data_IF_959522674488
#
_entry.id   IF_959522674488
#
_cell.length_a   1.000
_cell.length_b   1.000
_cell.length_c   1.000
_cell.angle_alpha   90.00
_cell.angle_beta   90.00
_cell.angle_gamma   90.00
#
_symmetry.space_group_name_H-M   'P 1'
#
loop_
_entity.id
_entity.type
_entity.pdbx_description
1 polymer ?
#
# COMPACT_ATOMS: atom_id res chain seq x y z
N UNK A 1 11.63 -54.88 -24.33
CA UNK A 1 10.69 -54.15 -24.08
C UNK A 1 10.57 -53.59 -23.13
N UNK A 2 11.05 -52.95 -22.58
CA UNK A 2 11.79 -51.40 -23.13
C UNK A 2 10.25 -50.34 -23.41
N UNK A 3 9.53 -49.51 -22.75
CA UNK A 3 9.33 -48.24 -22.80
C UNK A 3 8.66 -47.95 -21.76
N UNK A 4 9.65 -47.61 -20.53
CA UNK A 4 8.72 -46.36 -19.44
C UNK A 4 9.41 -44.82 -20.39
N UNK A 5 8.61 -44.27 -19.64
CA UNK A 5 8.89 -42.80 -20.40
C UNK A 5 7.38 -41.67 -20.88
N UNK A 6 6.99 -41.54 -20.14
CA UNK A 6 7.01 -39.38 -20.09
C UNK A 6 5.79 -38.59 -19.47
N UNK A 7 6.16 -39.03 -18.31
CA UNK A 7 6.13 -37.95 -16.96
C UNK A 7 6.41 -36.82 -17.68
N UNK A 8 4.80 -35.88 -18.07
CA UNK A 8 4.81 -34.69 -18.41
C UNK A 8 5.60 -33.77 -17.54
N UNK A 9 6.81 -33.17 -17.31
CA UNK A 9 6.95 -32.47 -16.71
C UNK A 9 6.47 -30.89 -16.75
N UNK A 10 5.75 -30.56 -16.25
CA UNK A 10 4.99 -28.99 -15.83
C UNK A 10 6.02 -28.37 -14.81
N UNK A 11 6.57 -27.81 -16.10
CA UNK A 11 7.54 -26.36 -15.43
C UNK A 11 7.13 -26.01 -14.32
N UNK A 12 7.33 -26.04 -12.97
CA UNK A 12 6.90 -25.09 -11.85
C UNK A 12 7.95 -24.04 -11.60
N UNK A 13 7.97 -23.38 -13.16
CA UNK A 13 8.16 -21.91 -12.87
C UNK A 13 7.68 -20.62 -12.44
N UNK A 14 8.35 -20.41 -11.38
CA UNK A 14 8.25 -18.57 -11.53
C UNK A 14 6.61 -18.06 -10.83
N UNK A 15 5.72 -18.86 -10.44
CA UNK A 15 4.70 -18.68 -9.76
C UNK A 15 4.92 -17.31 -8.53
N UNK A 16 5.30 -16.13 -8.87
CA UNK A 16 5.30 -14.72 -7.86
C UNK A 16 4.04 -15.06 -6.90
N UNK A 17 4.59 -15.29 -5.51
CA UNK A 17 4.24 -15.26 -4.53
C UNK A 17 2.92 -14.23 -4.77
N UNK A 18 1.32 -14.22 -4.39
CA UNK A 18 0.68 -13.66 -4.23
C UNK A 18 1.07 -12.30 -3.02
N UNK A 19 0.77 -11.09 -3.76
CA UNK A 19 2.04 -10.30 -3.13
C UNK A 19 3.06 -9.33 -4.08
N UNK A 20 3.56 -9.98 -5.79
CA UNK A 20 4.27 -9.15 -5.71
C UNK A 20 6.09 -9.33 -5.82
N UNK A 21 6.85 -8.92 -6.32
CA UNK A 21 8.25 -9.15 -5.63
C UNK A 21 8.86 -8.25 -4.34
N UNK A 22 8.37 -7.10 -4.68
CA UNK A 22 8.66 -6.04 -3.60
C UNK A 22 7.86 -7.14 -1.98
N UNK A 23 7.05 -7.38 -1.89
CA UNK A 23 6.19 -8.25 -0.85
C UNK A 23 7.14 -9.45 -0.59
N UNK A 24 7.78 -10.17 -1.73
CA UNK A 24 8.30 -11.18 -1.09
C UNK A 24 9.73 -10.89 -0.62
N UNK A 25 10.25 -9.68 -0.85
CA UNK A 25 11.55 -8.87 -0.37
C UNK A 25 10.86 -8.75 0.94
N UNK A 26 9.79 -8.06 1.35
CA UNK A 26 9.77 -7.33 2.71
C UNK A 26 9.34 -9.01 3.68
N UNK A 27 8.67 -9.52 3.52
CA UNK A 27 8.47 -11.14 3.95
C UNK A 27 9.57 -12.25 4.24
N UNK A 28 10.68 -11.65 3.48
CA UNK A 28 11.92 -12.43 4.14
C UNK A 28 13.16 -11.59 4.76
N UNK A 29 12.72 -10.35 5.10
CA UNK A 29 13.70 -9.60 5.22
C UNK A 29 14.05 -10.09 6.76
N UNK A 30 13.88 -10.65 7.61
CA UNK A 30 13.70 -11.29 9.11
C UNK A 30 14.62 -12.13 8.66
N UNK A 31 14.84 -13.52 7.85
CA UNK A 31 15.34 -14.25 7.43
C UNK A 31 16.98 -13.90 6.99
N UNK A 32 17.06 -12.43 6.20
CA UNK A 32 18.11 -12.07 5.47
C UNK A 32 19.86 -11.58 6.63
N UNK A 33 20.74 -12.36 5.54
CA UNK A 33 21.78 -11.72 6.64
C UNK A 33 22.04 -9.75 6.70
N UNK A 34 22.52 -9.56 7.29
CA UNK A 34 22.95 -7.87 7.56
C UNK A 34 23.48 -7.52 6.45
N UNK A 35 24.07 -8.19 5.20
CA UNK A 35 24.24 -7.56 4.08
C UNK A 35 23.49 -8.00 2.86
N UNK A 36 22.62 -9.06 3.11
CA UNK A 36 21.22 -9.01 2.13
C UNK A 36 20.52 -8.07 2.55
N UNK A 37 20.17 -7.76 3.71
CA UNK A 37 19.14 -6.12 3.96
C UNK A 37 19.50 -5.26 3.61
N UNK A 38 20.76 -4.65 3.33
CA UNK A 38 21.20 -3.95 2.65
C UNK A 38 20.65 -3.39 1.10
N UNK A 39 20.84 -4.75 0.64
CA UNK A 39 20.50 -5.23 -1.02
C UNK A 39 19.03 -4.90 -0.80
N UNK A 40 18.13 -5.37 -0.19
CA UNK A 40 16.50 -5.35 0.25
C UNK A 40 15.97 -4.17 0.07
N UNK A 41 16.77 -3.10 1.54
CA UNK A 41 16.51 -1.68 1.43
C UNK A 41 17.20 -0.90 0.43
N UNK A 42 18.17 -1.53 -0.39
CA UNK A 42 18.37 -0.50 -1.91
C UNK A 42 17.20 -0.78 -2.76
N UNK A 43 16.69 -1.98 -2.72
CA UNK A 43 15.84 -2.16 -4.11
C UNK A 43 14.21 -1.77 -3.80
N UNK A 44 14.22 -1.67 -2.21
CA UNK A 44 13.21 -0.77 -1.88
C UNK A 44 12.80 -0.04 -1.66
N UNK A 45 13.72 1.15 -1.55
CA UNK A 45 14.04 2.44 -1.19
C UNK A 45 13.74 3.15 -2.66
N UNK A 46 13.98 2.88 -3.63
CA UNK A 46 13.32 3.24 -5.12
C UNK A 46 12.84 2.35 -5.90
N UNK A 47 11.71 1.23 -5.62
CA UNK A 47 11.51 0.56 -6.01
C UNK A 47 9.99 0.56 -7.09
N UNK A 48 9.82 0.17 -8.20
CA UNK A 48 10.50 -0.85 -8.71
C UNK A 48 11.67 -0.37 -9.74
N UNK A 49 12.20 0.54 -10.21
CA UNK A 49 13.44 1.01 -10.67
C UNK A 49 14.44 0.74 -10.10
N UNK A 50 14.89 0.64 -9.37
CA UNK A 50 15.86 0.07 -8.46
C UNK A 50 16.51 -1.26 -8.83
N UNK A 51 15.60 -1.98 -9.38
CA UNK A 51 15.81 -3.88 -9.49
C UNK A 51 16.03 -3.50 -11.09
N UNK A 52 15.97 -2.29 -11.78
CA UNK A 52 16.29 -2.56 -13.16
C UNK A 52 17.86 -1.83 -13.13
N UNK A 53 18.14 -1.43 -12.28
CA UNK A 53 19.72 -1.51 -12.11
C UNK A 53 20.44 -2.67 -12.45
N UNK A 54 21.99 -2.19 -12.90
CA UNK A 54 23.20 -3.58 -12.66
C UNK A 54 23.22 -4.06 -11.39
N UNK A 55 23.72 -5.10 -11.60
CA UNK A 55 24.00 -5.67 -10.28
C UNK A 55 25.26 -5.23 -9.00
N UNK A 56 26.17 -4.49 -10.51
CA UNK A 56 27.37 -4.03 -10.19
C UNK A 56 26.53 -2.08 -9.34
N UNK A 57 26.04 -1.72 -9.79
CA UNK A 57 25.44 -0.30 -8.97
C UNK A 57 24.35 -0.84 -7.72
N UNK A 58 23.61 -1.76 -7.93
CA UNK A 58 22.88 -1.93 -6.66
C UNK A 58 23.75 -2.22 -5.51
N UNK A 59 25.03 -3.04 -6.02
CA UNK A 59 26.09 -3.87 -4.58
C UNK A 59 26.77 -2.44 -4.51
N UNK A 60 27.26 -1.74 -5.14
CA UNK A 60 27.98 0.09 -4.70
C UNK A 60 26.95 0.14 -3.83
N UNK A 61 25.47 0.98 -4.05
CA UNK A 61 24.81 1.56 -3.23
C UNK A 61 24.15 0.70 -2.36
N UNK A 62 24.17 -0.37 -1.90
CA UNK A 62 24.17 -1.19 -0.94
C UNK A 62 25.45 -1.33 0.43
N UNK A 63 26.70 -0.84 -0.78
CA UNK A 63 27.66 -1.27 0.23
C UNK A 63 28.33 -2.68 0.39
N UNK A 64 28.35 -3.55 -0.63
CA UNK A 64 28.45 -5.42 -0.70
C UNK A 64 28.97 -5.57 -2.00
N UNK A 65 29.10 -6.77 -2.08
CA UNK A 65 29.79 -7.35 -3.66
C UNK A 65 28.93 -7.85 -4.50
N UNK A 66 29.06 -7.91 -5.53
CA UNK A 66 28.18 -8.63 -6.22
C UNK A 66 27.28 -9.81 -6.73
N UNK A 67 28.08 -10.69 -5.43
CA UNK A 67 27.67 -12.17 -5.28
C UNK A 67 26.71 -12.20 -4.08
N UNK A 68 26.70 -11.10 -3.57
CA UNK A 68 26.17 -10.65 -2.27
C UNK A 68 24.57 -10.26 -2.40
N UNK A 69 24.26 -9.68 -4.14
CA UNK A 69 22.82 -9.52 -4.94
C UNK A 69 22.65 -10.53 -5.54
N UNK A 70 23.40 -11.30 -5.88
CA UNK A 70 22.67 -12.55 -6.53
C UNK A 70 22.57 -13.62 -5.52
N UNK A 71 23.04 -13.71 -4.84
CA UNK A 71 22.63 -14.45 -3.15
C UNK A 71 21.37 -14.41 -2.72
N UNK A 72 20.78 -12.31 -2.84
CA UNK A 72 19.87 -12.20 -2.19
C UNK A 72 18.52 -12.73 -2.77
N UNK A 73 19.11 -12.62 -4.90
CA UNK A 73 18.03 -12.95 -5.39
C UNK A 73 17.22 -14.71 -5.48
N UNK A 74 18.49 -15.44 -5.47
CA UNK A 74 18.14 -16.65 -5.08
C UNK A 74 17.39 -16.62 -3.97
N UNK A 75 18.26 -16.02 -2.59
CA UNK A 75 17.66 -16.26 -1.89
C UNK A 75 15.42 -15.79 -1.68
N UNK A 76 15.31 -15.36 -3.17
CA UNK A 76 14.17 -14.85 -2.79
C UNK A 76 13.23 -15.55 -3.73
N UNK A 77 14.13 -16.89 -4.32
CA UNK A 77 13.61 -17.83 -5.02
C UNK A 77 13.84 -17.89 -6.38
N UNK A 78 14.48 -16.83 -7.06
CA UNK A 78 15.11 -16.63 -8.28
C UNK A 78 16.49 -17.38 -8.82
N UNK A 79 16.22 -18.08 -10.32
CA UNK A 79 17.24 -18.56 -10.58
C UNK A 79 18.28 -17.97 -10.79
N UNK A 80 18.46 -16.53 -10.38
CA UNK A 80 19.58 -15.50 -10.65
C UNK A 80 18.87 -14.20 -10.59
N UNK A 81 19.90 -13.13 -10.55
CA UNK A 81 19.64 -11.52 -10.61
C UNK A 81 18.40 -11.35 -12.05
N UNK A 82 18.99 -11.86 -13.47
CA UNK A 82 17.95 -11.88 -14.66
C UNK A 82 17.25 -12.17 -14.54
N UNK A 83 16.25 -13.80 -13.78
CA UNK A 83 15.50 -13.99 -13.37
C UNK A 83 14.76 -12.89 -12.44
N UNK A 84 15.01 -12.57 -11.65
CA UNK A 84 14.73 -11.15 -10.53
C UNK A 84 14.29 -10.02 -11.40
N UNK A 85 15.18 -9.93 -12.85
CA UNK A 85 14.51 -8.46 -13.28
C UNK A 85 13.56 -8.87 -13.96
N UNK A 86 12.98 -10.28 -14.74
CA UNK A 86 12.11 -10.81 -15.16
C UNK A 86 10.82 -10.43 -14.82
N UNK A 87 10.74 -11.34 -13.54
CA UNK A 87 9.86 -11.46 -12.56
C UNK A 87 9.16 -10.07 -11.95
N UNK A 88 10.36 -8.86 -12.24
CA UNK A 88 9.99 -7.57 -12.20
C UNK A 88 9.22 -6.42 -13.28
N UNK A 89 9.70 -7.12 -14.68
CA UNK A 89 8.74 -6.50 -15.63
C UNK A 89 7.48 -7.15 -15.85
N UNK A 90 7.12 -8.82 -15.35
CA UNK A 90 6.05 -8.84 -15.39
C UNK A 90 4.84 -8.41 -14.56
N UNK A 91 5.80 -8.03 -13.18
CA UNK A 91 5.00 -7.37 -12.64
C UNK A 91 4.68 -5.81 -12.36
N UNK A 92 5.47 -5.18 -13.62
CA UNK A 92 4.84 -3.77 -13.86
C UNK A 92 3.75 -3.79 -14.64
N UNK A 93 4.16 -4.75 -16.05
CA UNK A 93 2.59 -5.35 -17.28
C UNK A 93 1.60 -5.55 -16.22
N UNK A 94 1.22 -6.23 -15.42
CA UNK A 94 0.27 -6.62 -14.40
C UNK A 94 -0.36 -5.35 -13.79
N UNK A 95 0.83 -4.67 -13.15
CA UNK A 95 0.31 -3.32 -12.87
C UNK A 95 -0.09 -1.97 -13.29
N UNK A 96 0.11 -1.82 -14.43
CA UNK A 96 -0.17 -1.30 -15.88
C UNK A 96 -1.93 -1.73 -16.26
N UNK A 97 -2.27 -3.31 -16.27
CA UNK A 97 -2.89 -3.98 -16.73
C UNK A 97 -3.89 -2.93 -16.82
N UNK A 98 -4.93 -2.59 -17.99
CA UNK A 98 -6.32 -2.00 -18.11
C UNK A 98 -7.51 -2.97 -17.42
N UNK A 99 -8.84 -2.51 -17.19
CA UNK A 99 -9.72 -3.20 -16.98
C UNK A 99 -10.52 -4.09 -18.14
N UNK A 100 -10.00 -3.75 -19.16
CA UNK A 100 -10.56 -4.76 -20.14
C UNK A 100 -9.36 -5.69 -20.76
N UNK A 101 -7.72 -5.80 -20.11
CA UNK A 101 -7.03 -6.74 -19.88
C UNK A 101 -6.92 -7.50 -18.92
N UNK A 102 -7.55 -7.39 -17.68
CA UNK A 102 -8.33 -7.98 -16.70
C UNK A 102 -9.22 -8.89 -16.49
N UNK A 103 -10.48 -8.10 -17.51
CA UNK A 103 -11.74 -9.15 -17.77
C UNK A 103 -11.03 -10.21 -18.91
N UNK A 104 -10.24 -9.87 -19.79
CA UNK A 104 -9.83 -11.07 -20.58
C UNK A 104 -9.34 -11.86 -19.64
N UNK A 105 -8.61 -11.93 -19.48
CA UNK A 105 -7.22 -12.23 -18.30
C UNK A 105 -7.94 -13.62 -17.58
N UNK A 106 -9.09 -12.72 -16.25
CA UNK A 106 -9.85 -13.46 -15.51
C UNK A 106 -10.79 -14.29 -15.69
N UNK A 107 -11.49 -14.29 -17.08
CA UNK A 107 -12.06 -15.21 -18.16
C UNK A 107 -13.15 -15.04 -17.48
N UNK A 108 -13.80 -13.76 -16.84
CA UNK A 108 -14.68 -12.93 -16.51
C UNK A 108 -16.43 -13.16 -17.54
N UNK A 109 -15.90 -12.47 -18.80
CA UNK A 109 -16.96 -13.18 -19.98
C UNK A 109 -17.51 -14.76 -19.51
N UNK A 110 -16.35 -15.58 -19.42
CA UNK A 110 -16.58 -17.34 -20.20
C UNK A 110 -17.34 -17.62 -18.53
N UNK A 111 -17.26 -17.30 -17.64
CA UNK A 111 -17.63 -17.62 -16.05
C UNK A 111 -19.60 -17.24 -16.02
N UNK A 112 -20.34 -16.98 -16.74
CA UNK A 112 -21.50 -16.99 -16.91
C UNK A 112 -21.99 -16.26 -15.79
N UNK A 113 -23.50 -15.94 -16.02
CA UNK A 113 -24.37 -15.78 -15.29
C UNK A 113 -24.36 -16.89 -13.83
N UNK A 114 -23.42 -16.61 -12.90
CA UNK A 114 -23.52 -17.87 -11.96
C UNK A 114 -24.28 -17.50 -10.85
N UNK A 115 -25.55 -18.31 -10.43
CA UNK A 115 -26.41 -18.18 -9.64
C UNK A 115 -26.20 -17.05 -8.22
N UNK A 116 -26.92 -16.11 -8.26
CA UNK A 116 -26.48 -15.31 -6.68
C UNK A 116 -25.87 -15.90 -5.79
N UNK A 117 -26.31 -17.54 -5.13
CA UNK A 117 -25.55 -17.80 -4.21
C UNK A 117 -24.02 -18.15 -4.74
N UNK A 118 -23.88 -18.08 -5.72
CA UNK A 118 -22.34 -18.90 -5.87
C UNK A 118 -21.83 -17.10 -6.10
N UNK A 119 -21.94 -16.62 -6.46
CA UNK A 119 -21.28 -14.95 -6.53
C UNK A 119 -21.52 -14.77 -5.21
N UNK A 120 -22.06 -14.67 -4.48
CA UNK A 120 -21.83 -14.24 -2.95
C UNK A 120 -20.99 -15.25 -2.15
N UNK A 121 -21.23 -16.73 -2.28
CA UNK A 121 -19.72 -17.41 -1.74
C UNK A 121 -18.69 -16.89 -2.62
N UNK A 122 -18.30 -16.65 -3.59
CA UNK A 122 -17.30 -16.55 -4.02
C UNK A 122 -16.52 -15.11 -3.47
N UNK A 123 -17.44 -14.41 -3.17
CA UNK A 123 -17.19 -13.03 -3.19
C UNK A 123 -16.72 -12.87 -1.61
N UNK A 124 -17.69 -13.36 -0.87
CA UNK A 124 -16.63 -13.76 0.53
C UNK A 124 -15.54 -14.59 0.83
N UNK A 125 -15.33 -15.52 -0.11
CA UNK A 125 -14.35 -16.48 0.18
C UNK A 125 -13.11 -15.56 -0.73
N UNK A 126 -13.37 -14.88 -1.48
CA UNK A 126 -12.45 -13.97 -1.99
C UNK A 126 -11.89 -12.74 -1.08
N UNK A 127 -12.87 -12.02 -0.72
CA UNK A 127 -12.76 -11.35 0.27
C UNK A 127 -12.10 -11.50 1.87
N UNK A 128 -12.41 -12.86 2.01
CA UNK A 128 -12.12 -13.35 3.33
C UNK A 128 -10.28 -13.56 3.11
N UNK A 129 -9.87 -14.20 1.91
CA UNK A 129 -8.84 -14.24 1.77
C UNK A 129 -7.95 -12.73 1.74
N UNK A 130 -8.14 -11.99 1.06
CA UNK A 130 -7.66 -10.75 0.57
C UNK A 130 -7.52 -9.71 1.96
N UNK A 131 -8.55 -9.86 2.91
CA UNK A 131 -8.21 -9.89 4.15
C UNK A 131 -7.14 -10.23 5.34
N UNK A 132 -7.31 -11.49 5.01
CA UNK A 132 -6.13 -12.11 5.88
C UNK A 132 -5.18 -12.23 5.39
N UNK A 133 -4.95 -11.88 3.45
CA UNK A 133 -3.23 -11.76 2.70
C UNK A 133 -2.90 -10.02 3.58
N UNK A 134 -3.81 -9.47 3.85
CA UNK A 134 -3.72 -7.78 4.34
C UNK A 134 -3.17 -7.94 5.34
N UNK A 135 -3.85 -8.42 6.89
CA UNK A 135 -3.46 -8.52 7.99
C UNK A 135 -2.24 -9.22 8.09
N UNK A 136 -1.77 -10.47 7.23
CA UNK A 136 -0.66 -10.71 7.71
C UNK A 136 0.80 -9.91 6.88
N UNK A 137 0.29 -9.27 5.66
CA UNK A 137 1.24 -8.16 5.14
C UNK A 137 1.47 -7.12 6.30
N UNK A 138 0.67 -6.80 7.11
CA UNK A 138 0.74 -5.32 7.90
C UNK A 138 1.01 -5.36 9.00
N UNK A 139 2.81 -4.89 9.18
CA UNK A 139 3.58 -4.82 10.60
C UNK A 139 2.97 -3.73 11.70
N UNK A 140 2.45 -4.87 12.48
CA UNK A 140 2.02 -4.21 14.03
C UNK A 140 2.78 -2.76 14.51
N UNK A 141 4.13 -2.63 14.18
CA UNK A 141 5.20 -1.44 13.97
C UNK A 141 4.70 0.11 12.61
N UNK A 142 4.31 -0.69 12.00
CA UNK A 142 3.72 0.30 10.83
C UNK A 142 2.53 0.72 10.85
N UNK A 143 1.82 0.38 11.24
CA UNK A 143 0.17 0.77 12.30
C UNK A 143 0.56 1.35 13.52
N UNK A 144 0.86 0.77 14.14
CA UNK A 144 1.54 1.63 15.41
C UNK A 144 1.80 3.13 14.91
N UNK A 145 3.32 3.03 14.20
CA UNK A 145 3.51 4.19 13.88
C UNK A 145 2.74 5.26 12.69
N UNK A 146 1.76 4.64 12.24
CA UNK A 146 0.80 5.34 11.83
C UNK A 146 -0.48 6.27 12.54
N UNK A 147 -0.73 5.02 13.59
CA UNK A 147 -1.54 6.13 14.96
C UNK A 147 -0.73 7.07 15.81
N UNK A 148 0.64 6.77 15.91
CA UNK A 148 1.24 7.65 16.85
C UNK A 148 1.34 8.92 15.95
N UNK A 149 1.50 9.16 14.67
CA UNK A 149 1.12 9.98 13.98
C UNK A 149 0.59 10.43 13.24
N UNK A 150 -0.87 10.36 13.65
CA UNK A 150 -2.43 10.63 13.66
C UNK A 150 -3.23 10.71 14.71
N UNK A 151 -2.31 10.25 15.58
CA UNK A 151 -2.75 10.65 17.24
C UNK A 151 -2.29 12.07 17.90
N UNK A 152 -1.05 12.29 17.28
CA UNK A 152 -0.18 13.99 17.79
C UNK A 152 -1.03 14.92 17.60
N UNK A 153 -1.69 15.93 18.94
CA UNK A 153 -2.39 16.28 18.42
C UNK A 153 -1.44 18.44 18.07
N UNK A 154 -0.21 17.90 18.51
CA UNK A 154 0.42 19.16 17.27
C UNK A 154 0.84 18.97 16.03
N UNK A 155 0.20 17.86 15.61
CA UNK A 155 0.30 17.57 13.95
C UNK A 155 -0.93 17.98 12.99
N UNK A 156 -0.41 18.50 12.01
CA UNK A 156 -2.01 18.79 11.39
C UNK A 156 -2.01 17.71 10.05
N UNK A 157 -2.92 16.80 10.13
CA UNK A 157 -3.16 15.88 9.64
C UNK A 157 -4.50 15.85 8.37
N UNK A 158 -3.60 16.07 7.32
CA UNK A 158 -3.99 16.09 5.56
C UNK A 158 -4.26 15.01 5.41
N UNK A 159 -5.25 14.94 4.31
CA UNK A 159 -5.99 13.48 3.46
C UNK A 159 -6.25 13.84 2.48
N UNK A 160 -5.62 12.51 1.77
CA UNK A 160 -6.16 12.86 0.03
C UNK A 160 -5.72 11.42 -0.49
N UNK A 161 -6.17 11.45 -1.26
CA UNK A 161 -6.01 10.35 -2.46
C UNK A 161 -6.40 10.57 -3.51
N UNK A 162 -6.02 9.79 -4.51
CA UNK A 162 -6.94 9.30 -6.18
C UNK A 162 -7.85 9.23 -6.17
N UNK A 163 -8.29 8.89 -7.47
CA UNK A 163 -9.98 8.86 -7.95
C UNK A 163 -10.85 8.13 -6.77
N UNK A 164 -10.25 7.20 -7.13
CA UNK A 164 -10.95 6.07 -5.57
C UNK A 164 -10.60 5.62 -4.55
N UNK A 165 -9.22 5.85 -4.41
CA UNK A 165 -8.81 5.52 -3.06
C UNK A 165 -8.84 7.20 -2.28
N UNK A 166 -9.16 8.27 -2.79
CA UNK A 166 -9.93 9.34 -2.00
C UNK A 166 -11.04 9.08 -1.08
N UNK A 167 -11.48 8.00 -1.88
CA UNK A 167 -13.25 7.46 -0.74
C UNK A 167 -11.99 6.62 0.87
N UNK A 168 -11.45 6.55 0.49
CA UNK A 168 -10.84 6.00 2.17
C UNK A 168 -10.31 7.53 3.19
N UNK A 169 -9.41 8.56 2.09
CA UNK A 169 -9.24 9.37 2.85
C UNK A 169 -9.96 10.26 3.58
N UNK A 170 -11.51 10.25 2.47
CA UNK A 170 -12.70 10.90 3.01
C UNK A 170 -13.11 10.03 4.54
N UNK A 171 -13.43 9.09 4.11
CA UNK A 171 -14.01 8.02 5.38
C UNK A 171 -13.41 8.28 6.69
N UNK A 172 -11.57 7.86 6.50
CA UNK A 172 -10.84 8.52 7.71
C UNK A 172 -10.99 9.94 8.20
N UNK A 173 -10.85 10.90 7.03
CA UNK A 173 -11.26 12.30 7.61
C UNK A 173 -12.57 12.33 8.48
N UNK A 174 -13.58 11.94 8.39
CA UNK A 174 -14.63 11.97 8.85
C UNK A 174 -14.89 11.67 10.34
N UNK A 175 -13.94 10.18 10.19
CA UNK A 175 -13.92 9.87 11.51
C UNK A 175 -12.95 10.66 12.62
N UNK A 176 -11.90 11.40 12.10
CA UNK A 176 -10.52 12.07 12.82
C UNK A 176 -10.86 13.32 12.94
N UNK A 177 -12.12 13.96 12.04
CA UNK A 177 -12.66 15.02 12.48
C UNK A 177 -13.90 15.40 13.34
N UNK A 178 -14.03 14.14 13.99
CA UNK A 178 -14.95 13.79 15.54
C UNK A 178 -14.00 13.67 16.59
N UNK A 179 -12.53 13.18 16.32
CA UNK A 179 -12.08 13.03 17.86
C UNK A 179 -10.96 13.76 17.89
N UNK A 180 -10.90 14.66 16.87
CA UNK A 180 -9.05 15.85 17.16
C UNK A 180 -9.50 16.94 16.23
N UNK A 181 -8.68 17.83 16.78
CA UNK A 181 -8.31 19.01 16.48
C UNK A 181 -7.66 18.94 14.66
N UNK A 182 -7.80 19.83 14.49
CA UNK A 182 -6.43 20.53 12.64
C UNK A 182 -6.36 18.96 11.69
N UNK A 183 -7.76 18.43 10.98
CA UNK A 183 -7.81 17.45 10.55
C UNK A 183 -8.52 18.35 8.66
N UNK A 184 -7.49 17.73 7.60
CA UNK A 184 -8.25 18.20 6.75
C UNK A 184 -8.18 17.63 5.52
N UNK A 185 -9.41 17.20 4.67
CA UNK A 185 -9.34 16.81 3.51
C UNK A 185 -8.64 17.36 2.70
N UNK A 186 -7.84 17.39 1.71
CA UNK A 186 -7.87 18.13 0.55
C UNK A 186 -8.51 18.40 -0.15
N UNK A 187 -8.60 19.94 -0.70
CA UNK A 187 -9.33 20.21 -1.69
C UNK A 187 -9.10 19.22 -3.26
N UNK A 188 -10.23 19.14 -3.80
CA UNK A 188 -9.97 18.77 -5.09
C UNK A 188 -9.43 20.14 -5.94
N UNK A 189 -10.23 21.62 -5.87
CA UNK A 189 -9.79 22.47 -6.60
C UNK A 189 -8.62 22.84 -6.84
N UNK A 190 -7.72 23.09 -7.48
CA UNK A 190 -5.95 23.85 -7.74
C UNK A 190 -6.13 24.49 -6.88
N UNK A 191 -6.90 25.80 -6.77
CA UNK A 191 -6.83 26.82 -6.01
C UNK A 191 -6.67 26.51 -4.10
N UNK A 192 -7.60 25.90 -4.04
CA UNK A 192 -7.38 25.76 -3.03
C UNK A 192 -6.81 24.71 -2.16
N UNK A 193 -6.21 23.43 -2.85
CA UNK A 193 -5.61 22.87 -2.21
C UNK A 193 -4.08 23.27 -2.40
N UNK A 194 -3.41 24.50 -3.59
CA UNK A 194 -2.64 24.90 -3.50
C UNK A 194 -2.18 26.05 -2.10
N UNK A 195 -3.60 26.72 -1.40
CA UNK A 195 -3.56 27.06 -0.72
C UNK A 195 -3.59 26.62 0.69
N UNK A 196 -4.07 25.46 0.73
CA UNK A 196 -3.76 24.80 1.91
C UNK A 196 -2.65 24.16 2.07
N UNK A 197 -1.53 24.05 0.95
CA UNK A 197 -0.35 23.18 0.95
C UNK A 197 0.37 24.17 0.87
N UNK A 198 0.17 25.31 1.06
CA UNK A 198 0.93 26.77 0.99
C UNK A 198 1.96 26.99 2.32
N UNK A 199 0.44 26.51 3.46
CA UNK A 199 1.06 27.11 4.80
C UNK A 199 1.51 25.64 5.21
N UNK A 200 1.75 24.72 4.37
CA UNK A 200 2.77 23.71 5.05
C UNK A 200 3.89 24.07 5.50
N UNK A 201 4.35 22.48 6.20
CA UNK A 201 5.36 22.31 7.07
C UNK A 201 5.68 21.47 7.80
N UNK A 202 6.69 20.97 9.01
CA UNK A 202 7.19 20.04 10.24
C UNK A 202 6.03 19.67 10.82
N UNK A 203 5.09 20.33 10.59
CA UNK A 203 3.98 20.15 11.97
C UNK A 203 2.89 18.75 10.85
N UNK A 204 2.75 19.18 9.32
CA UNK A 204 1.95 18.65 8.54
C UNK A 204 2.05 17.15 8.86
N UNK A 205 1.03 16.04 8.74
CA UNK A 205 1.08 14.23 8.40
C UNK A 205 0.49 14.65 7.00
N UNK A 206 0.56 13.88 6.23
CA UNK A 206 -0.28 13.64 4.93
C UNK A 206 -0.40 11.87 4.95
N UNK A 207 -1.74 11.93 5.21
CA UNK A 207 -2.38 10.47 4.86
C UNK A 207 -2.88 10.43 3.46
N UNK A 208 -2.10 9.77 2.73
CA UNK A 208 -2.24 9.59 1.59
C UNK A 208 -2.86 7.98 0.66
N UNK A 209 -3.73 7.86 0.11
CA UNK A 209 -4.41 6.47 -0.40
C UNK A 209 -3.59 6.60 -1.76
N UNK A 210 -3.13 5.58 -2.13
CA UNK A 210 -2.38 5.28 -3.65
C UNK A 210 -2.69 4.16 -3.99
N UNK A 211 -2.82 3.88 -5.11
CA UNK A 211 -2.77 2.10 -5.55
C UNK A 211 -2.49 2.15 -7.05
N UNK A 212 -2.80 0.76 -7.64
CA UNK A 212 -2.28 0.44 -8.84
C UNK A 212 -2.82 1.52 -10.07
N UNK A 213 -2.35 2.01 -11.00
CA UNK A 213 -2.31 3.02 -11.59
C UNK A 213 -2.14 4.63 -10.83
N UNK A 214 -1.31 4.40 -10.16
CA UNK A 214 -0.68 5.54 -9.34
C UNK A 214 -0.95 6.83 -9.92
N UNK A 215 -1.32 7.97 -9.63
CA UNK A 215 -1.04 9.40 -9.79
C UNK A 215 0.20 10.02 -9.70
N UNK A 216 0.47 10.33 -10.68
CA UNK A 216 2.23 11.02 -10.62
C UNK A 216 1.51 12.68 -9.08
N UNK A 217 0.63 12.91 -9.93
CA UNK A 217 0.28 14.37 -8.85
C UNK A 217 0.31 14.09 -7.37
N UNK A 218 0.05 12.94 -7.27
CA UNK A 218 0.19 12.36 -5.51
C UNK A 218 1.65 12.18 -4.95
N UNK A 219 2.44 11.28 -5.89
CA UNK A 219 4.05 11.50 -5.75
C UNK A 219 4.72 12.86 -5.37
N UNK A 220 3.76 14.06 -6.40
CA UNK A 220 4.91 15.40 -6.34
C UNK A 220 4.35 15.84 -4.82
N UNK A 221 3.19 15.68 -4.03
CA UNK A 221 2.22 16.25 -3.31
C UNK A 221 3.45 15.62 -2.06
N UNK A 222 3.10 14.33 -2.35
CA UNK A 222 4.04 13.64 -0.79
C UNK A 222 5.65 14.64 -0.94
N UNK A 223 6.13 14.51 -1.80
CA UNK A 223 7.31 14.83 -2.25
C UNK A 223 7.46 16.08 -1.41
N UNK A 224 6.44 16.99 -1.81
CA UNK A 224 6.18 18.48 -1.37
C UNK A 224 6.44 18.43 0.41
N UNK A 225 5.79 17.86 1.27
CA UNK A 225 5.49 17.41 2.16
C UNK A 225 6.64 16.82 3.28
N UNK A 226 7.41 15.94 2.49
CA UNK A 226 8.25 15.20 2.68
C UNK A 226 9.39 16.40 2.69
N UNK A 227 9.44 16.96 1.83
CA UNK A 227 11.27 17.97 1.63
C UNK A 227 10.41 19.40 2.31
N UNK A 228 9.29 19.61 2.97
CA UNK A 228 9.48 20.52 3.83
C UNK A 228 9.52 20.21 5.55
N UNK A 229 9.89 18.59 5.93
CA UNK A 229 10.03 17.96 6.86
C UNK A 229 8.71 17.64 7.85
N UNK A 230 7.61 18.12 6.98
CA UNK A 230 6.35 17.01 7.27
C UNK A 230 6.52 15.74 7.18
N UNK A 231 5.09 14.65 7.78
CA UNK A 231 5.86 12.99 7.62
C UNK A 231 4.22 12.83 6.54
N UNK A 232 4.59 11.74 5.80
CA UNK A 232 4.02 11.10 5.00
C UNK A 232 3.27 9.94 5.95
N UNK A 233 1.79 9.64 5.86
CA UNK A 233 1.61 8.04 6.09
C UNK A 233 0.98 7.15 4.26
N UNK A 234 1.53 6.15 3.86
CA UNK A 234 1.04 5.77 3.02
C UNK A 234 0.43 4.80 2.99
N UNK A 235 -1.05 4.53 2.33
CA UNK A 235 -2.01 3.55 2.48
C UNK A 235 -2.31 2.99 1.12
N UNK A 236 -1.46 1.23 0.87
CA UNK A 236 -1.56 1.50 -0.50
C UNK A 236 -1.83 -0.13 -0.71
N UNK A 237 -1.83 -0.64 -2.25
CA UNK A 237 -1.59 -1.52 -2.42
C UNK A 237 -0.09 -2.34 -2.08
N UNK A 238 -0.58 -3.90 -2.42
CA UNK A 238 1.04 -4.83 -1.75
C UNK A 238 2.21 -5.00 -2.98
N UNK A 239 1.97 -4.11 -4.19
CA UNK A 239 2.94 -3.65 -4.95
C UNK A 239 3.82 -2.74 -4.90
N UNK A 240 3.44 -1.78 -3.80
CA UNK A 240 3.88 -0.66 -3.06
C UNK A 240 3.96 0.72 -4.59
N UNK A 241 2.94 1.72 -4.25
CA UNK A 241 3.17 3.19 -5.25
C UNK A 241 4.83 3.40 -4.63
N UNK A 242 5.04 4.90 -5.90
CA UNK A 242 6.25 5.21 -5.77
C UNK A 242 6.13 6.14 -4.47
N UNK A 243 5.05 6.97 -3.81
CA UNK A 243 5.13 7.36 -2.29
C UNK A 243 5.76 7.16 -1.37
N UNK A 244 6.06 5.30 -2.03
CA UNK A 244 6.81 4.90 -0.24
C UNK A 244 8.40 4.82 -0.21
N UNK A 245 8.92 5.26 -1.35
CA UNK A 245 10.41 6.08 -1.52
C UNK A 245 10.12 7.29 -0.21
N UNK A 246 9.48 8.08 -0.23
CA UNK A 246 9.19 9.41 0.66
C UNK A 246 8.24 9.16 1.78
N UNK A 247 7.50 8.23 1.88
CA UNK A 247 6.96 7.77 2.93
C UNK A 247 7.59 7.41 4.51
N UNK A 248 7.12 8.07 5.37
CA UNK A 248 7.63 7.10 7.19
C UNK A 248 7.07 6.48 7.64
N UNK A 249 5.91 6.25 7.04
CA UNK A 249 5.38 4.51 7.35
C UNK A 249 4.44 4.25 5.91
N UNK A 250 4.33 3.02 5.67
CA UNK A 250 3.67 2.56 4.69
C UNK A 250 2.90 1.05 5.11
N UNK A 251 1.68 1.79 4.44
CA UNK A 251 0.61 0.52 5.45
C UNK A 251 0.34 -0.33 4.09
N UNK A 252 0.70 -1.61 3.97
CA UNK A 252 0.28 -2.50 2.48
C UNK A 252 -1.15 -3.26 2.64
N UNK A 253 -2.17 -3.06 2.13
CA UNK A 253 -3.15 -3.81 1.75
C UNK A 253 -3.14 -4.64 0.17
N UNK A 254 -3.53 -5.84 0.78
CA UNK A 254 -3.40 -7.28 -0.50
C UNK A 254 -4.87 -7.05 -1.31
N UNK A 255 -5.09 -6.28 -2.18
CA UNK A 255 -6.70 -6.68 -2.81
C UNK A 255 -5.85 -7.45 -4.21
N UNK A 256 -6.21 -8.44 -4.26
CA UNK A 256 -6.45 -9.75 -5.17
C UNK A 256 -7.18 -8.92 -6.42
N UNK A 257 -7.15 -8.94 -7.49
CA UNK A 257 -8.62 -8.69 -8.46
C UNK A 257 -9.36 -9.88 -8.64
N UNK A 258 -9.98 -9.88 -8.20
CA UNK A 258 -11.06 -11.56 -8.33
C UNK A 258 -12.27 -10.35 -9.55
N UNK A 259 -12.10 -9.27 -10.28
CA UNK A 259 -12.76 -7.99 -10.95
C UNK A 259 -11.32 -7.81 -11.54
N UNK A 260 -12.01 -7.13 -12.59
CA UNK A 260 -11.48 -6.12 -13.12
C UNK A 260 -10.79 -4.54 -12.27
N UNK A 261 -11.33 -4.74 -10.99
CA UNK A 261 -11.33 -3.65 -10.09
C UNK A 261 -10.65 -4.84 -9.09
N UNK A 262 -10.00 -3.75 -8.03
CA UNK A 262 -9.72 -3.17 -6.81
C UNK A 262 -10.94 -3.76 -6.03
N UNK A 263 -10.59 -4.78 -4.99
CA UNK A 263 -11.71 -4.35 -3.76
C UNK A 263 -11.20 -3.24 -2.75
N UNK A 264 -11.73 -2.31 -2.34
CA UNK A 264 -12.02 -1.51 -1.48
C UNK A 264 -11.37 -2.19 -0.41
N UNK A 265 -12.31 -3.21 0.42
CA UNK A 265 -12.19 -3.29 1.61
C UNK A 265 -11.26 -4.29 2.22
N UNK A 266 -10.41 -4.37 2.02
CA UNK A 266 -8.98 -4.70 2.45
C UNK A 266 -8.46 -3.39 3.35
N UNK A 267 -8.19 -1.98 2.39
CA UNK A 267 -7.87 -1.03 2.40
C UNK A 267 -8.97 -0.08 3.45
N UNK A 268 -10.04 -0.30 3.26
CA UNK A 268 -11.20 -0.28 4.55
C UNK A 268 -11.04 -0.08 5.76
N UNK A 269 -10.73 -1.89 5.98
CA UNK A 269 -10.17 -2.42 7.32
C UNK A 269 -8.90 -1.94 7.70
N UNK A 270 -8.06 -1.93 7.30
CA UNK A 270 -6.35 -1.10 7.53
C UNK A 270 -7.26 0.41 7.84
N UNK A 271 -7.95 1.15 7.65
CA UNK A 271 -8.62 1.66 7.83
C UNK A 271 -9.04 2.51 8.73
N UNK A 272 -9.99 1.71 9.23
CA UNK A 272 -10.94 1.51 10.10
C UNK A 272 -9.81 1.01 11.86
N UNK A 273 -9.13 0.01 11.17
CA UNK A 273 -7.74 -0.57 12.39
C UNK A 273 -7.06 1.19 12.45
N UNK A 274 -6.80 1.88 11.87
CA UNK A 274 -5.90 2.90 12.11
C UNK A 274 -7.39 3.60 12.87
N UNK A 275 -8.17 4.38 12.66
CA UNK A 275 -9.29 4.85 13.28
C UNK A 275 -9.28 4.60 14.68
N UNK A 276 -9.37 3.01 15.27
CA UNK A 276 -9.47 2.60 16.65
C UNK A 276 -8.43 3.03 17.11
N UNK A 277 -7.28 2.97 16.37
CA UNK A 277 -5.84 2.88 16.97
C UNK A 277 -5.70 4.20 17.32
N UNK A 278 -6.39 5.19 16.71
CA UNK A 278 -6.12 6.88 16.97
C UNK A 278 -7.13 7.49 18.00
N UNK A 279 -8.42 7.01 18.07
CA UNK A 279 -9.42 7.42 19.17
C UNK A 279 -8.85 6.01 20.62
N UNK A 280 -7.89 5.29 20.21
CA UNK A 280 -7.88 4.68 21.66
C UNK A 280 -6.24 5.62 22.39
N UNK A 281 -5.36 5.83 21.34
CA UNK A 281 -4.71 6.81 21.51
C UNK A 281 -4.54 8.21 22.16
N UNK A 282 -6.02 8.53 21.82
CA UNK A 282 -6.01 9.84 22.41
C UNK A 282 -6.85 9.70 23.70
N UNK A 283 -7.55 8.43 23.57
CA UNK A 283 -8.34 8.44 24.94
C UNK A 283 -9.59 9.66 25.78
N UNK A 284 -8.86 10.13 26.56
CA UNK A 284 -10.33 11.25 26.89
C UNK A 284 -9.97 12.09 26.10
N UNK A 285 -8.67 13.02 25.48
CA UNK A 285 -9.17 13.90 24.93
C UNK A 285 -10.16 13.17 23.72
N UNK A 286 -10.17 12.70 22.89
CA UNK A 286 -11.13 12.53 21.76
C UNK A 286 -12.57 12.33 22.54
N UNK A 287 -12.85 12.09 23.79
CA UNK A 287 -14.41 12.24 24.40
C UNK A 287 -14.58 13.19 24.66
N UNK A 288 -13.67 13.90 25.05
CA UNK A 288 -14.17 15.76 25.01
C UNK A 288 -14.37 16.33 23.75
N UNK A 289 -13.05 16.20 23.21
CA UNK A 289 -13.63 16.53 21.53
C UNK A 289 -15.10 16.49 20.87
N UNK A 290 -15.05 14.85 21.24
CA UNK A 290 -16.48 14.40 20.81
C UNK A 290 -17.93 14.94 21.80
N UNK A 291 -17.69 15.54 22.90
CA UNK A 291 -18.32 16.38 23.73
C UNK A 291 -18.61 17.53 23.09
N UNK A 292 -17.64 18.22 23.08
CA UNK A 292 -17.86 19.47 22.72
C UNK A 292 -18.28 19.38 20.56
N UNK A 293 -18.15 18.56 20.10
CA UNK A 293 -18.51 19.01 18.59
C UNK A 293 -20.77 18.57 19.29
N UNK A 294 -20.58 17.52 19.84
CA UNK A 294 -22.27 17.20 20.01
C UNK A 294 -23.04 18.50 20.90
N UNK A 295 -22.26 19.42 21.42
CA UNK A 295 -22.94 20.27 22.03
C UNK A 295 -22.90 21.46 21.05
N UNK A 296 -21.94 21.55 20.40
CA UNK A 296 -21.87 22.59 19.40
C UNK A 296 -23.35 22.21 18.30
N UNK A 297 -23.43 20.72 17.75
CA UNK A 297 -24.50 20.56 16.49
C UNK A 297 -25.95 20.59 17.83
N UNK A 298 -26.05 20.44 18.80
CA UNK A 298 -27.20 20.81 19.82
C UNK A 298 -27.82 22.04 19.25
N UNK A 299 -26.70 22.89 20.12
CA UNK A 299 -26.68 24.40 19.66
C UNK A 299 -27.54 24.77 18.07
N UNK A 300 -26.60 24.40 17.27
CA UNK A 300 -27.11 24.40 15.81
C UNK A 300 -28.17 23.69 15.34
N UNK A 301 -28.88 22.76 16.33
CA UNK A 301 -30.25 22.22 15.64
C UNK A 301 -30.02 20.96 14.44
N UNK A 302 -28.16 20.75 14.61
CA UNK A 302 -27.90 19.48 13.62
C UNK A 302 -28.59 17.96 14.27
N UNK A 303 -29.10 18.04 15.53
CA UNK A 303 -28.86 16.39 16.01
C UNK A 303 -31.00 16.73 15.98
#
# INVERSE_FOLDING_TARGET
MAAEGEASGADTAGRAAPGGVAESIRRRLGECTPAERKVARVLLAAYPSAGFETVARIAERAGVSAPTVIRFAHRLGYRGFPDFQRALRDELEQREASPVALYTATGFAERGGSPAAELLESSVASLTAALRATCAALPPEDLQGAVDLLADPRRRVLLTGGRFSGLHARYLGLHLVQIRDDVELLPEGAVERTAALARGGRRDVLAVFDFRRYEPALLELARLVAGRGGKVVLVTDGWLSPISAVADVVLPCQAPATTPYDSLVPALAVTEAVVTGVLGALGEAAQEHMRRGEDTARTLGLY
#
